data_IF_096435651157
#
_entry.id   IF_096435651157
#
_cell.length_a   1.000
_cell.length_b   1.000
_cell.length_c   1.000
_cell.angle_alpha   90.00
_cell.angle_beta   90.00
_cell.angle_gamma   90.00
#
_symmetry.space_group_name_H-M   'P 1'
#
loop_
_entity.id
_entity.type
_entity.pdbx_description
1 polymer ?
#
# COMPACT_ATOMS: atom_id res chain seq x y z
N UNK A 1 -10.97 -0.39 15.01
CA UNK A 1 -9.53 0.14 14.86
C UNK A 1 -10.45 1.21 14.56
N UNK A 2 -9.79 2.54 14.53
CA UNK A 2 -9.88 4.04 13.67
C UNK A 2 -8.99 4.18 12.53
N UNK A 3 -8.99 3.94 11.19
CA UNK A 3 -8.08 4.12 10.21
C UNK A 3 -7.89 5.43 9.72
N UNK A 4 -8.10 6.76 10.96
CA UNK A 4 -7.95 8.36 10.68
C UNK A 4 -7.05 8.77 9.67
N UNK A 5 -5.62 8.17 10.52
CA UNK A 5 -4.52 8.10 10.07
C UNK A 5 -3.90 7.42 8.80
N UNK A 6 -4.39 5.93 9.00
CA UNK A 6 -4.02 5.29 7.99
C UNK A 6 -3.63 5.30 6.55
N UNK A 7 -3.12 4.99 6.05
CA UNK A 7 -2.82 4.71 4.43
C UNK A 7 -3.97 3.96 3.86
N UNK A 8 -4.80 4.57 2.85
CA UNK A 8 -5.44 3.91 2.06
C UNK A 8 -4.95 3.64 0.97
N UNK A 9 -4.49 2.24 0.67
CA UNK A 9 -4.23 1.71 -0.59
C UNK A 9 -4.27 1.51 -1.98
N UNK A 10 -6.27 1.87 -1.65
CA UNK A 10 -6.93 1.28 -3.05
C UNK A 10 -6.37 2.10 -4.02
N UNK A 11 -6.59 3.21 -4.21
CA UNK A 11 -5.68 4.01 -5.32
C UNK A 11 -4.22 3.48 -5.30
N UNK A 12 -3.99 2.80 -4.90
CA UNK A 12 -2.69 2.44 -5.47
C UNK A 12 -2.61 1.27 -6.28
N UNK A 13 -3.84 0.26 -6.19
CA UNK A 13 -4.62 -0.80 -6.75
C UNK A 13 -4.23 -0.86 -8.53
N UNK A 14 -4.01 -1.70 -8.96
CA UNK A 14 -4.76 -2.39 -10.53
C UNK A 14 -5.76 -2.70 -10.07
N UNK A 15 -7.39 -1.82 -10.18
CA UNK A 15 -8.66 -2.23 -10.21
C UNK A 15 -9.31 -2.92 -11.56
N UNK A 16 -9.69 -3.94 -11.22
CA UNK A 16 -10.47 -5.14 -12.00
C UNK A 16 -11.80 -5.63 -11.82
N UNK A 17 -12.96 -5.11 -12.18
CA UNK A 17 -14.63 -5.24 -11.31
C UNK A 17 -15.07 -5.91 -13.03
N UNK A 18 -15.65 -6.25 -12.64
CA UNK A 18 -17.15 -7.45 -13.23
C UNK A 18 -18.80 -7.56 -12.16
N UNK A 19 -19.75 -8.04 -12.84
CA UNK A 19 -20.75 -7.95 -12.08
C UNK A 19 -20.98 -8.60 -10.78
N UNK A 20 -19.76 -9.05 -10.70
CA UNK A 20 -20.04 -10.14 -9.02
C UNK A 20 -18.80 -9.80 -8.53
N UNK A 21 -17.69 -9.10 -9.14
CA UNK A 21 -16.38 -9.09 -8.30
C UNK A 21 -15.84 -7.51 -8.67
N UNK A 22 -15.38 -7.01 -7.43
CA UNK A 22 -14.42 -5.94 -7.23
C UNK A 22 -12.81 -6.80 -6.87
N UNK A 23 -11.85 -6.42 -7.86
CA UNK A 23 -10.29 -7.05 -7.00
C UNK A 23 -9.69 -6.14 -7.38
N UNK A 24 -8.68 -5.70 -6.13
CA UNK A 24 -7.73 -4.75 -6.02
C UNK A 24 -6.04 -5.69 -6.11
N UNK A 25 -5.42 -5.54 -7.06
CA UNK A 25 -4.42 -5.97 -7.16
C UNK A 25 -3.17 -5.01 -6.78
N UNK A 26 -2.00 -5.24 -6.37
CA UNK A 26 -0.94 -4.26 -5.91
C UNK A 26 0.22 -5.37 -6.91
N UNK A 27 2.03 -4.15 -6.67
CA UNK A 27 2.65 -5.07 -7.35
C UNK A 27 3.66 -5.53 -5.91
N UNK A 28 3.30 -5.18 -4.97
CA UNK A 28 4.04 -6.37 -3.99
C UNK A 28 3.32 -6.58 -2.51
N UNK A 29 3.33 -7.98 -1.88
CA UNK A 29 2.19 -7.96 -0.99
C UNK A 29 1.79 -6.73 0.09
N UNK A 30 0.88 -6.63 0.51
CA UNK A 30 0.49 -5.79 1.37
C UNK A 30 -0.30 -6.29 2.62
N UNK A 31 0.31 -5.81 4.17
CA UNK A 31 -0.25 -6.07 5.13
C UNK A 31 -1.83 -4.95 5.17
N UNK A 32 -2.84 -6.02 4.65
CA UNK A 32 -4.66 -5.25 4.79
C UNK A 32 -4.93 -5.50 6.25
N UNK A 33 -5.30 -4.31 6.78
CA UNK A 33 -5.51 -4.39 8.37
C UNK A 33 -6.68 -3.92 8.50
N UNK A 34 -7.66 -2.79 7.27
CA UNK A 34 -9.15 -3.30 7.18
C UNK A 34 -9.45 -2.73 5.47
N UNK A 35 -10.84 -3.08 5.32
CA UNK A 35 -11.43 -2.47 3.91
C UNK A 35 -12.48 -2.03 4.36
N UNK A 36 -13.25 -0.72 4.06
CA UNK A 36 -14.53 0.60 4.26
C UNK A 36 -15.02 0.65 3.14
N UNK A 37 -16.22 -0.04 3.27
CA UNK A 37 -16.93 0.42 1.90
C UNK A 37 -17.97 0.83 1.98
N UNK A 38 -18.41 2.17 1.19
CA UNK A 38 -19.32 3.06 1.27
C UNK A 38 -20.57 2.57 0.47
N UNK A 39 -21.94 2.41 0.95
CA UNK A 39 -22.93 1.84 -0.01
C UNK A 39 -24.10 1.91 0.64
N UNK A 40 -25.23 2.45 0.08
CA UNK A 40 -26.79 2.36 0.49
C UNK A 40 -27.23 1.15 1.24
N UNK A 41 -26.96 0.10 0.26
CA UNK A 41 -26.94 -1.45 0.51
C UNK A 41 -26.35 -1.89 1.58
N UNK A 42 -26.75 -1.64 2.95
CA UNK A 42 -26.43 -2.53 4.24
C UNK A 42 -26.70 -4.24 3.73
N UNK A 43 -27.70 -4.80 3.27
CA UNK A 43 -27.53 -6.12 3.48
C UNK A 43 -26.93 -6.75 2.09
N UNK A 44 -26.49 -6.57 0.93
CA UNK A 44 -25.47 -6.67 -0.01
C UNK A 44 -24.21 -6.64 0.67
N UNK A 45 -23.78 -5.75 1.47
CA UNK A 45 -22.44 -5.81 2.31
C UNK A 45 -22.19 -6.63 3.18
N UNK A 46 -23.35 -6.75 4.28
CA UNK A 46 -23.35 -7.77 5.21
C UNK A 46 -23.01 -9.23 4.80
N UNK A 47 -23.50 -10.03 2.87
CA UNK A 47 -23.49 -10.80 2.57
C UNK A 47 -22.32 -10.87 1.74
N UNK A 48 -21.37 -9.73 1.67
CA UNK A 48 -20.04 -9.50 1.15
C UNK A 48 -18.96 -10.55 1.43
N UNK A 49 -18.48 -11.65 0.52
CA UNK A 49 -17.51 -12.16 0.98
C UNK A 49 -15.90 -11.60 0.47
N UNK A 50 -15.15 -10.88 1.92
CA UNK A 50 -13.89 -10.22 1.48
C UNK A 50 -13.16 -11.47 1.31
N UNK A 51 -12.41 -11.60 0.47
CA UNK A 51 -11.46 -12.68 0.02
C UNK A 51 -10.15 -11.93 -0.27
N UNK A 52 -8.97 -13.05 0.06
CA UNK A 52 -7.38 -12.98 -0.57
C UNK A 52 -6.72 -13.26 -1.22
N UNK A 53 -5.67 -13.23 -2.31
CA UNK A 53 -5.19 -13.91 -2.54
C UNK A 53 -4.20 -14.96 -1.90
N UNK A 54 -3.96 -16.28 -1.94
CA UNK A 54 -2.22 -16.70 -1.31
C UNK A 54 -1.92 -17.74 -1.81
N UNK A 55 -0.73 -17.88 -1.57
CA UNK A 55 -0.39 -19.57 -1.85
C UNK A 55 0.78 -20.16 -0.41
N UNK A 56 1.47 -19.05 0.06
CA UNK A 56 2.38 -19.47 1.03
C UNK A 56 2.22 -18.94 2.43
N UNK A 57 1.83 -17.40 2.28
CA UNK A 57 1.25 -16.94 3.63
C UNK A 57 0.27 -17.20 4.64
N UNK A 58 -0.13 -17.62 5.27
CA UNK A 58 0.80 -16.74 6.73
C UNK A 58 1.63 -18.44 7.04
N UNK A 59 2.19 -19.88 6.03
CA UNK A 59 2.73 -20.67 7.11
C UNK A 59 4.28 -20.00 6.70
N UNK A 60 4.72 -19.22 5.67
CA UNK A 60 5.63 -18.92 5.27
C UNK A 60 5.67 -17.36 5.31
N UNK A 61 6.47 -16.91 6.35
CA UNK A 61 6.33 -15.45 6.89
C UNK A 61 7.89 -14.45 7.18
N UNK A 62 8.04 -13.56 7.05
CA UNK A 62 9.18 -12.72 7.79
C UNK A 62 8.58 -11.80 9.01
N UNK A 63 9.12 -12.22 9.99
CA UNK A 63 8.75 -11.08 11.46
C UNK A 63 8.43 -9.80 11.24
N UNK A 64 7.91 -9.12 10.94
CA UNK A 64 7.97 -7.77 11.60
C UNK A 64 8.92 -7.33 11.97
N UNK A 65 9.50 -6.47 10.84
CA UNK A 65 10.79 -5.65 11.46
C UNK A 65 12.33 -6.80 11.77
N UNK A 66 12.04 -7.81 11.10
CA UNK A 66 13.18 -8.96 11.10
C UNK A 66 14.49 -8.46 9.71
N UNK A 67 15.23 -8.02 9.60
CA UNK A 67 16.93 -7.54 9.39
C UNK A 67 16.69 -9.18 8.19
N UNK A 68 16.15 -8.52 6.93
CA UNK A 68 16.38 -9.57 5.89
C UNK A 68 17.80 -9.04 4.85
N UNK A 69 18.58 -9.93 5.36
CA UNK A 69 19.44 -9.44 4.28
C UNK A 69 20.90 -10.33 4.10
N UNK A 70 21.14 -12.42 4.78
CA UNK A 70 22.01 -12.39 4.89
C UNK A 70 21.32 -13.36 3.59
N UNK A 71 22.29 -14.31 2.47
CA UNK A 71 21.63 -14.76 1.42
C UNK A 71 20.91 -15.91 1.25
N UNK A 72 20.52 -16.42 2.57
CA UNK A 72 18.96 -17.50 2.87
C UNK A 72 18.23 -16.76 2.31
N UNK A 73 17.95 -15.54 2.61
CA UNK A 73 16.59 -15.32 2.72
C UNK A 73 15.62 -14.36 1.54
N UNK A 74 17.10 -14.33 0.19
CA UNK A 74 16.86 -14.13 -1.35
C UNK A 74 15.95 -14.94 -1.85
N UNK A 75 15.72 -16.29 -1.32
CA UNK A 75 15.73 -17.44 -2.12
C UNK A 75 14.15 -18.27 -1.44
N UNK A 76 13.32 -17.26 -0.38
CA UNK A 76 12.19 -17.36 0.72
C UNK A 76 11.14 -17.85 -1.01
N UNK A 77 10.38 -18.58 -0.44
CA UNK A 77 9.17 -18.64 -1.49
C UNK A 77 8.40 -17.46 -1.24
N UNK A 78 7.62 -17.06 -2.19
CA UNK A 78 7.40 -16.11 -1.80
C UNK A 78 5.76 -16.10 -2.78
N UNK A 79 4.50 -15.46 -2.38
CA UNK A 79 3.42 -15.47 -3.33
C UNK A 79 3.56 -14.73 -4.92
N UNK A 80 2.96 -15.26 -5.66
CA UNK A 80 2.93 -14.46 -7.23
C UNK A 80 1.61 -13.75 -7.26
N UNK A 81 0.98 -13.06 -8.53
CA UNK A 81 -0.26 -13.32 -9.23
C UNK A 81 -0.76 -13.80 -9.92
N UNK A 82 -0.64 -15.30 -10.14
CA UNK A 82 -1.01 -16.16 -10.71
C UNK A 82 -1.00 -17.50 -10.44
N UNK A 83 -0.05 -17.87 -9.71
CA UNK A 83 -0.41 -19.33 -9.03
C UNK A 83 -0.51 -18.87 -6.95
N UNK A 84 -1.86 -19.26 -7.18
CA UNK A 84 -2.91 -18.71 -5.67
C UNK A 84 -3.76 -19.51 -6.02
N UNK A 85 -4.75 -19.13 -4.80
CA UNK A 85 -5.89 -19.93 -4.46
C UNK A 85 -6.82 -18.36 -3.58
N UNK A 86 -7.69 -17.97 -4.13
CA UNK A 86 -8.67 -17.28 -3.20
C UNK A 86 -8.93 -17.80 -2.05
N UNK A 87 -8.99 -17.21 -0.70
CA UNK A 87 -9.58 -17.54 0.43
C UNK A 87 -10.40 -16.87 1.08
N UNK A 88 -11.75 -16.72 1.91
CA UNK A 88 -12.27 -16.20 2.26
C UNK A 88 -11.71 -15.82 3.52
N UNK A 89 -11.78 -14.62 4.09
CA UNK A 89 -10.86 -14.03 5.35
C UNK A 89 -12.57 -14.41 6.41
N UNK A 90 -11.89 -14.70 7.38
CA UNK A 90 -12.73 -14.39 9.04
C UNK A 90 -12.69 -12.86 9.36
N UNK A 91 -14.07 -12.05 8.57
CA UNK A 91 -13.99 -10.95 8.99
C UNK A 91 -15.05 -10.75 9.98
N UNK A 92 -15.13 -9.16 11.31
CA UNK A 92 -16.31 -8.96 11.53
C UNK A 92 -16.88 -7.90 10.83
N UNK A 93 -18.26 -7.69 10.44
CA UNK A 93 -18.25 -6.34 9.71
C UNK A 93 -19.21 -5.17 10.66
N UNK A 94 -18.87 -4.07 10.90
CA UNK A 94 -19.19 -3.17 11.54
C UNK A 94 -19.65 -2.14 10.76
N UNK A 95 -21.13 -1.70 11.13
CA UNK A 95 -21.93 -0.88 9.98
C UNK A 95 -21.65 0.73 10.95
N UNK A 96 -20.98 1.69 9.97
CA UNK A 96 -21.46 3.09 10.96
C UNK A 96 -22.16 4.02 9.50
N UNK A 97 -23.40 4.40 9.94
CA UNK A 97 -24.06 4.66 9.05
C UNK A 97 -24.09 4.22 7.95
N UNK A 98 -23.25 4.64 6.50
CA UNK A 98 -24.08 3.71 4.94
C UNK A 98 -22.41 3.29 5.16
N UNK A 99 -21.32 3.15 5.94
CA UNK A 99 -20.20 2.82 5.68
C UNK A 99 -20.37 0.89 6.85
N UNK A 100 -19.91 -0.01 5.67
CA UNK A 100 -19.44 -1.02 6.08
C UNK A 100 -17.99 -1.42 6.76
N UNK A 101 -17.58 -1.68 7.61
CA UNK A 101 -15.59 -2.00 8.12
C UNK A 101 -15.38 -3.01 8.25
N UNK A 102 -14.72 -3.68 7.36
CA UNK A 102 -14.64 -5.02 7.55
C UNK A 102 -12.93 -5.16 8.33
N UNK A 103 -13.31 -5.45 10.26
CA UNK A 103 -11.65 -6.01 10.34
C UNK A 103 -11.33 -7.23 10.42
N UNK A 104 -10.67 -7.44 10.17
CA UNK A 104 -10.12 -9.14 10.26
C UNK A 104 -9.94 -9.82 11.74
N UNK A 105 -10.53 -11.13 11.81
CA UNK A 105 -10.07 -12.20 13.31
C UNK A 105 -8.97 -12.43 13.28
N UNK A 106 -8.27 -12.80 14.43
CA UNK A 106 -7.21 -13.50 14.36
C UNK A 106 -7.28 -14.89 13.21
N UNK A 107 -6.21 -14.49 12.52
CA UNK A 107 -5.88 -15.74 11.15
C UNK A 107 -5.75 -17.03 11.66
N UNK A 108 -5.62 -17.66 12.67
CA UNK A 108 -5.26 -18.66 13.38
C UNK A 108 -7.07 -18.78 13.88
N UNK A 109 -7.75 -18.17 14.01
CA UNK A 109 -9.63 -18.44 14.62
C UNK A 109 -10.05 -19.53 13.49
N UNK A 110 -10.22 -18.93 12.45
CA UNK A 110 -10.68 -20.09 11.72
C UNK A 110 -10.46 -20.39 10.31
N UNK A 111 -9.26 -19.09 9.89
CA UNK A 111 -9.18 -19.60 8.73
C UNK A 111 -7.35 -20.65 8.52
N UNK A 112 -6.69 -20.44 9.59
CA UNK A 112 -5.53 -21.81 9.77
C UNK A 112 -5.91 -22.20 11.28
N UNK A 113 -6.42 -22.73 11.55
CA UNK A 113 -6.52 -23.34 13.31
C UNK A 113 -5.41 -24.34 13.55
N UNK A 114 -4.57 -24.60 12.62
CA UNK A 114 -3.23 -25.46 12.52
C UNK A 114 -2.15 -24.55 13.34
N UNK A 115 -2.06 -23.06 12.84
CA UNK A 115 -1.22 -22.01 12.76
C UNK A 115 -1.31 -21.35 14.27
N UNK A 116 -1.25 -22.01 15.50
CA UNK A 116 -1.71 -22.05 16.84
C UNK A 116 -1.25 -20.60 17.69
N UNK A 117 0.41 -19.94 16.83
CA UNK A 117 1.53 -19.85 17.33
C UNK A 117 1.21 -18.21 16.49
N UNK A 118 0.50 -17.57 15.50
CA UNK A 118 0.37 -16.73 14.68
C UNK A 118 -1.65 -16.16 14.49
N UNK A 119 -1.41 -15.21 15.59
CA UNK A 119 -2.92 -14.47 15.81
C UNK A 119 -3.32 -13.04 14.81
N UNK A 120 -2.59 -12.98 13.62
CA UNK A 120 -2.58 -12.20 12.98
C UNK A 120 -4.02 -11.52 12.78
N UNK A 121 -4.52 -10.04 13.20
CA UNK A 121 -5.69 -9.66 12.49
C UNK A 121 -5.39 -8.43 10.97
N UNK A 122 -4.40 -9.02 10.51
CA UNK A 122 -4.65 -8.54 9.15
C UNK A 122 -3.77 -9.33 7.93
N UNK A 123 -4.46 -9.49 6.91
CA UNK A 123 -4.24 -9.91 5.75
C UNK A 123 -2.86 -9.58 4.94
N UNK A 124 -1.70 -10.34 4.97
CA UNK A 124 -0.52 -10.09 3.45
C UNK A 124 -0.98 -10.77 2.38
N UNK A 125 -1.13 -10.06 1.43
CA UNK A 125 -1.67 -10.71 -0.08
C UNK A 125 -1.19 -9.51 -1.42
N UNK A 126 -1.12 -9.36 -2.48
CA UNK A 126 -0.84 -9.35 -3.62
C UNK A 126 -2.50 -8.67 -3.81
N UNK A 127 -3.63 -9.60 -3.36
CA UNK A 127 -4.74 -9.11 -3.79
C UNK A 127 -5.98 -9.30 -3.03
N UNK A 128 -6.84 -8.62 -2.87
CA UNK A 128 -8.23 -8.88 -2.31
C UNK A 128 -9.16 -8.50 -3.25
N UNK A 129 -10.44 -9.28 -3.32
CA UNK A 129 -11.79 -9.90 -3.36
C UNK A 129 -12.71 -9.12 -3.07
N UNK A 130 -13.44 -8.37 -3.63
CA UNK A 130 -15.04 -8.30 -2.79
C UNK A 130 -15.63 -9.01 -3.79
N UNK A 131 -16.04 -10.04 -2.93
CA UNK A 131 -17.20 -10.92 -4.21
C UNK A 131 -18.74 -10.84 -3.56
N UNK A 132 -19.51 -10.39 -4.29
CA UNK A 132 -21.17 -9.98 -4.23
C UNK A 132 -21.34 -11.80 -4.61
N UNK A 133 -22.13 -12.75 -3.92
CA UNK A 133 -22.96 -13.60 -4.88
C UNK A 133 -24.04 -13.04 -5.28
N UNK A 134 -24.96 -12.18 -4.97
CA UNK A 134 -26.43 -12.12 -6.03
C UNK A 134 -26.24 -11.02 -6.87
N UNK A 135 -26.11 -9.68 -5.68
CA UNK A 135 -25.95 -8.61 -6.46
C UNK A 135 -25.27 -7.62 -6.01
N UNK A 136 -24.15 -6.84 -6.96
CA UNK A 136 -23.27 -6.34 -6.45
C UNK A 136 -23.89 -4.44 -6.32
N UNK A 137 -23.64 -4.14 -5.07
CA UNK A 137 -24.49 -3.31 -5.03
C UNK A 137 -24.04 -1.72 -5.42
N UNK A 138 -24.89 -0.67 -5.68
CA UNK A 138 -23.77 0.52 -5.99
C UNK A 138 -23.21 0.81 -4.54
N UNK A 139 -21.82 1.31 -5.27
CA UNK A 139 -20.61 1.55 -4.05
C UNK A 139 -19.87 2.94 -4.22
N UNK A 140 -20.37 3.93 -3.23
CA UNK A 140 -19.92 5.20 -2.98
C UNK A 140 -18.51 5.57 -2.67
N UNK A 141 -17.60 4.49 -2.37
CA UNK A 141 -16.50 4.46 -1.73
C UNK A 141 -15.53 3.18 -1.85
N UNK A 142 -14.23 2.66 -1.92
CA UNK A 142 -13.72 1.78 -1.03
C UNK A 142 -12.42 2.16 -0.47
N UNK A 143 -11.79 2.11 0.67
CA UNK A 143 -10.77 2.17 1.50
C UNK A 143 -10.44 1.20 1.70
N UNK A 144 -9.12 0.47 1.40
CA UNK A 144 -8.21 -0.82 1.93
C UNK A 144 -7.30 -0.13 2.74
N UNK A 145 -6.94 -0.06 3.82
CA UNK A 145 -6.34 0.45 4.72
C UNK A 145 -4.71 -0.84 5.22
N UNK A 146 -3.45 -0.54 4.98
CA UNK A 146 -2.49 -0.81 5.93
C UNK A 146 -2.39 -0.11 7.78
N UNK A 147 -1.49 -0.67 8.44
CA UNK A 147 -0.83 -0.13 9.16
C UNK A 147 0.25 1.45 9.02
N UNK A 148 0.47 1.11 8.25
CA UNK A 148 1.68 2.70 7.46
C UNK A 148 0.68 3.83 8.13
N UNK A 149 1.15 4.89 7.99
CA UNK A 149 0.52 6.20 8.45
C UNK A 149 1.26 7.10 8.07
N UNK A 150 -0.41 8.20 7.11
CA UNK A 150 0.02 9.03 6.75
C UNK A 150 1.17 10.09 7.87
N UNK A 151 2.43 10.85 7.01
CA UNK A 151 2.99 12.02 7.12
C UNK A 151 3.30 12.88 6.28
N UNK A 152 3.68 14.05 6.61
CA UNK A 152 4.06 14.97 5.74
C UNK A 152 5.76 16.00 5.47
N UNK A 153 6.49 15.83 3.98
CA UNK A 153 7.81 15.99 4.60
C UNK A 153 7.76 17.57 3.09
N UNK A 154 8.75 18.15 3.43
CA UNK A 154 9.25 18.72 2.71
C UNK A 154 10.54 18.42 1.94
N UNK A 155 11.15 18.31 0.52
CA UNK A 155 12.00 17.72 0.09
C UNK A 155 12.21 18.98 -0.60
N UNK A 156 14.03 19.50 -0.12
CA UNK A 156 14.15 20.10 -1.34
C UNK A 156 15.22 19.41 -2.13
N UNK A 157 15.29 19.48 -3.23
CA UNK A 157 15.80 18.90 -4.78
C UNK A 157 16.63 19.62 -5.18
N UNK A 158 18.05 19.79 -5.23
CA UNK A 158 18.99 20.73 -5.90
C UNK A 158 19.76 20.21 -7.21
N UNK A 159 20.09 21.43 -7.98
CA UNK A 159 21.01 20.69 -9.39
C UNK A 159 21.92 21.58 -9.06
N UNK A 160 23.41 21.40 -8.92
CA UNK A 160 24.70 22.09 -8.85
C UNK A 160 24.78 23.37 -9.77
N UNK A 161 25.85 23.81 -9.26
CA UNK A 161 25.96 25.72 -10.06
C UNK A 161 26.13 25.54 -11.62
N UNK A 162 26.00 24.63 -12.13
CA UNK A 162 26.07 24.29 -13.68
C UNK A 162 24.50 24.52 -14.58
N UNK A 163 24.03 24.40 -13.54
CA UNK A 163 22.02 24.70 -14.03
C UNK A 163 21.18 25.80 -13.30
N UNK A 164 21.96 26.29 -12.30
CA UNK A 164 21.44 27.03 -11.56
C UNK A 164 20.76 28.34 -12.79
N UNK A 165 20.78 28.54 -13.51
CA UNK A 165 20.70 29.12 -14.70
C UNK A 165 19.35 28.82 -15.70
N UNK A 166 19.19 27.33 -15.81
CA UNK A 166 18.19 26.67 -16.42
C UNK A 166 16.87 26.14 -15.22
N UNK A 167 15.69 26.88 -15.48
CA UNK A 167 14.78 25.98 -14.78
C UNK A 167 14.46 24.42 -15.43
N UNK A 168 14.35 23.55 -14.37
CA UNK A 168 14.34 22.23 -14.77
C UNK A 168 12.94 22.22 -15.36
N UNK A 169 12.99 21.60 -16.33
CA UNK A 169 11.77 21.58 -17.19
C UNK A 169 11.68 19.61 -17.35
N UNK A 170 10.69 19.13 -15.98
CA UNK A 170 10.57 17.70 -16.44
C UNK A 170 9.29 17.43 -15.24
N UNK A 171 9.31 15.92 -15.21
CA UNK A 171 8.21 15.53 -14.76
C UNK A 171 8.39 14.79 -12.81
N UNK A 172 8.06 15.40 -11.98
CA UNK A 172 8.15 14.44 -10.78
C UNK A 172 6.77 13.08 -10.20
N UNK A 173 7.22 12.61 -10.50
CA UNK A 173 5.95 11.07 -9.85
C UNK A 173 6.11 11.21 -8.38
N UNK A 174 5.26 10.66 -7.76
CA UNK A 174 5.32 9.69 -6.43
C UNK A 174 4.15 8.72 -6.55
N UNK A 175 5.42 7.77 -6.29
CA UNK A 175 4.51 6.71 -5.59
C UNK A 175 4.33 6.19 -4.42
N UNK A 176 2.82 5.44 -4.13
CA UNK A 176 2.75 5.07 -2.90
C UNK A 176 2.68 6.54 -2.15
N UNK A 177 1.92 7.70 -2.40
CA UNK A 177 2.17 9.07 -1.95
C UNK A 177 1.78 10.13 -2.76
N UNK A 178 1.78 11.70 -2.34
CA UNK A 178 1.24 11.80 -2.94
C UNK A 178 1.84 13.94 -3.06
N UNK A 179 1.99 14.38 -3.89
CA UNK A 179 3.00 15.71 -4.05
C UNK A 179 1.40 16.72 -4.06
N UNK A 180 1.55 17.48 -3.01
CA UNK A 180 0.27 18.36 -2.41
C UNK A 180 0.71 19.93 -2.56
N UNK A 181 2.08 19.99 -3.23
CA UNK A 181 2.80 21.80 -3.48
C UNK A 181 4.38 21.42 -3.85
N UNK A 182 4.66 22.40 -4.67
CA UNK A 182 5.69 22.32 -5.40
C UNK A 182 5.83 24.27 -5.16
N UNK A 183 7.54 24.46 -5.07
CA UNK A 183 7.82 25.34 -5.26
C UNK A 183 9.19 25.93 -6.37
N UNK A 184 9.20 26.09 -7.52
CA UNK A 184 10.47 26.04 -8.04
C UNK A 184 10.92 27.39 -7.47
N UNK A 185 12.68 26.89 -7.52
CA UNK A 185 13.82 28.16 -7.38
C UNK A 185 14.51 28.10 -7.99
N UNK A 186 15.84 28.89 -8.65
CA UNK A 186 16.44 28.82 -9.20
C UNK A 186 17.67 27.95 -7.96
N UNK A 187 17.82 26.69 -9.18
CA UNK A 187 18.75 26.03 -8.98
C UNK A 187 18.24 24.61 -8.44
N UNK A 188 16.80 24.63 -8.34
CA UNK A 188 16.10 23.72 -6.86
C UNK A 188 14.44 23.49 -6.73
N UNK A 189 14.36 22.62 -6.69
CA UNK A 189 12.48 22.67 -6.08
C UNK A 189 12.49 21.99 -4.88
N UNK A 190 11.67 22.77 -4.28
CA UNK A 190 10.75 22.31 -2.90
C UNK A 190 9.55 21.63 -3.11
N UNK A 191 9.48 20.61 -2.62
CA UNK A 191 8.64 19.89 -3.08
C UNK A 191 7.80 19.64 -1.46
N UNK A 192 6.31 19.46 -1.51
CA UNK A 192 5.54 19.25 -0.09
C UNK A 192 5.16 17.74 -0.34
N UNK A 193 5.61 16.66 0.15
CA UNK A 193 4.93 15.07 -0.43
C UNK A 193 4.70 15.09 1.36
N UNK A 194 3.46 14.02 0.67
CA UNK A 194 2.80 13.32 1.66
C UNK A 194 2.97 11.90 1.29
N UNK A 195 3.30 11.03 2.25
CA UNK A 195 4.08 10.40 2.14
C UNK A 195 3.49 9.12 3.56
N UNK A 196 3.88 7.55 3.09
CA UNK A 196 3.46 6.60 3.80
C UNK A 196 4.92 6.02 4.84
N UNK A 197 4.57 6.34 5.94
CA UNK A 197 5.51 5.83 6.93
C UNK A 197 5.15 4.35 7.85
N UNK A 198 5.92 3.57 7.88
CA UNK A 198 5.79 2.49 8.19
C UNK A 198 6.79 2.05 9.61
N UNK A 199 6.99 1.63 10.85
CA UNK A 199 8.04 0.93 11.30
C UNK A 199 8.85 -0.37 10.91
N UNK A 200 7.87 -1.32 10.16
CA UNK A 200 8.04 -2.63 9.12
C UNK A 200 8.98 -1.69 7.73
N UNK A 201 10.61 -1.97 8.03
CA UNK A 201 11.62 -1.95 7.43
C UNK A 201 11.75 -3.08 5.99
N UNK A 202 10.27 -3.93 6.16
CA UNK A 202 9.77 -4.95 5.07
C UNK A 202 8.45 -3.99 4.54
N UNK A 203 8.20 -3.34 4.77
CA UNK A 203 6.89 -2.71 4.51
C UNK A 203 7.01 -2.03 2.79
N UNK A 204 6.29 -2.45 1.99
CA UNK A 204 5.79 -2.25 0.82
C UNK A 204 5.07 -0.93 0.05
N UNK A 205 4.63 -0.13 1.46
CA UNK A 205 3.36 1.03 1.58
C UNK A 205 4.72 2.38 1.56
N UNK A 206 6.18 1.74 1.14
CA UNK A 206 7.03 3.15 1.09
C UNK A 206 6.48 4.16 0.05
N UNK A 207 7.10 5.54 0.07
CA UNK A 207 6.62 6.42 -0.91
C UNK A 207 8.06 6.89 -1.60
N UNK A 208 7.88 6.15 -2.89
CA UNK A 208 9.26 6.99 -3.97
C UNK A 208 8.67 8.15 -5.16
N UNK A 209 9.92 8.96 -4.64
CA UNK A 209 9.40 9.99 -5.78
C UNK A 209 11.05 10.13 -7.08
N UNK A 210 10.28 10.19 -7.76
CA UNK A 210 11.07 10.30 -9.44
C UNK A 210 10.62 11.38 -9.49
N UNK A 211 12.30 11.94 -10.52
CA UNK A 211 12.37 13.10 -11.43
C UNK A 211 12.55 12.57 -13.03
N UNK A 212 12.12 12.75 -13.75
CA UNK A 212 12.02 12.94 -15.02
C UNK A 212 12.53 13.57 -15.81
N UNK A 213 13.54 14.31 -16.67
CA UNK A 213 14.18 14.38 -17.89
C UNK A 213 13.65 14.06 -18.96
N UNK A 214 13.58 14.37 -19.86
CA UNK A 214 13.49 13.42 -21.17
C UNK A 214 14.50 12.74 -21.61
N UNK A 215 15.92 12.79 -20.63
CA UNK A 215 16.68 12.34 -21.10
C UNK A 215 17.34 11.32 -20.05
N UNK A 216 16.95 11.71 -18.59
CA UNK A 216 17.58 11.06 -17.32
C UNK A 216 16.30 11.06 -16.34
N UNK A 217 16.70 10.09 -15.41
CA UNK A 217 15.31 9.59 -14.06
C UNK A 217 16.28 10.00 -12.90
N UNK A 218 16.20 10.04 -11.51
CA UNK A 218 16.09 9.27 -10.35
C UNK A 218 15.26 9.51 -9.26
N UNK A 219 15.31 8.37 -8.95
CA UNK A 219 14.31 7.75 -7.64
C UNK A 219 14.92 7.89 -5.99
N UNK A 220 14.31 8.18 -5.48
CA UNK A 220 14.44 8.40 -3.85
C UNK A 220 13.64 7.43 -2.81
N UNK A 221 13.94 7.09 -2.19
CA UNK A 221 12.85 6.69 -0.83
C UNK A 221 12.74 7.84 -0.11
N UNK A 222 11.61 8.92 0.19
CA UNK A 222 11.12 9.62 1.20
C UNK A 222 11.60 9.56 2.46
N UNK A 223 11.73 8.24 3.17
CA UNK A 223 12.20 7.73 4.20
C UNK A 223 13.70 8.01 4.47
N UNK A 224 14.75 7.60 3.62
CA UNK A 224 16.09 7.98 3.22
C UNK A 224 16.49 9.55 3.51
N UNK A 225 15.27 10.62 2.85
CA UNK A 225 15.80 12.15 2.87
C UNK A 225 15.24 12.37 4.54
N UNK A 226 14.34 11.80 4.98
CA UNK A 226 13.74 11.81 6.36
C UNK A 226 15.06 11.47 7.74
N UNK A 227 15.32 10.60 7.34
CA UNK A 227 16.23 9.57 8.07
C UNK A 227 17.97 10.62 8.05
N UNK A 228 17.68 11.79 7.15
CA UNK A 228 18.95 12.48 7.17
C UNK A 228 20.21 11.94 5.83
N UNK A 229 19.78 11.06 5.25
CA UNK A 229 20.61 10.60 4.07
C UNK A 229 20.55 11.31 2.76
N UNK A 230 21.52 11.62 2.49
CA UNK A 230 22.01 12.30 1.55
C UNK A 230 22.61 11.56 0.42
N UNK A 231 21.60 11.62 -0.44
CA UNK A 231 21.53 10.95 -1.93
C UNK A 231 22.01 11.66 -2.91
N UNK A 232 23.49 11.60 -3.18
CA UNK A 232 24.35 12.06 -4.38
C UNK A 232 23.82 11.20 -5.62
N UNK A 233 23.65 11.86 -6.53
CA UNK A 233 23.41 11.17 -7.89
C UNK A 233 24.82 12.38 -8.59
N UNK A 234 25.66 11.21 -9.17
CA UNK A 234 26.59 11.59 -10.25
C UNK A 234 25.83 12.34 -11.51
N UNK A 235 27.12 13.47 -11.84
CA UNK A 235 26.50 13.78 -13.23
C UNK A 235 27.67 12.91 -13.99
N UNK A 236 26.67 11.76 -14.75
CA UNK A 236 27.39 11.31 -15.85
C UNK A 236 27.19 12.07 -17.60
#
# INVERSE_FOLDING_TARGET
MNFVDNVNIADFAMIKEDENDIIFQWEEMRDIFGVVIESPDKEALSELKLEYWRRHWPQQRVPKGAVVGAGGSGWMRDDDWFNGEWKTADVKVKFDDSKAIFEFNPINAQEFTDIADFDAVYRRTLKIRLAFEDKKPEINSIAIYTDSVWKSAKVKIEWGDGFADKNWNGDISVYNGEMFGSMNGQGFILAKIKYAQNEDVNSFDKTIVTLRNGKKSFSFLVDDVINGEKIFVKDF
#
